data_IF_771451443029
#
_entry.id   IF_771451443029
#
_cell.length_a   1.000
_cell.length_b   1.000
_cell.length_c   1.000
_cell.angle_alpha   90.00
_cell.angle_beta   90.00
_cell.angle_gamma   90.00
#
_symmetry.space_group_name_H-M   'P 1'
#
loop_
_entity.id
_entity.type
_entity.pdbx_description
1 polymer ?
#
# COMPACT_ATOMS: atom_id res chain seq x y z
N UNK A 1 1.96 -15.09 -17.79
CA UNK A 1 2.04 -13.50 -18.55
C UNK A 1 0.32 -13.22 -18.71
N UNK A 2 0.31 -12.30 -18.20
CA UNK A 2 -1.51 -11.95 -18.07
C UNK A 2 -1.62 -10.65 -18.68
N UNK A 3 -2.12 -10.63 -19.74
CA UNK A 3 -2.13 -8.89 -20.58
C UNK A 3 -0.55 -8.85 -21.24
N UNK A 4 -0.40 -9.56 -21.42
CA UNK A 4 1.71 -9.35 -22.23
C UNK A 4 2.69 -8.46 -20.60
N UNK A 5 2.17 -8.66 -19.63
CA UNK A 5 2.84 -8.03 -18.33
C UNK A 5 3.73 -8.97 -18.17
N UNK A 6 4.58 -8.97 -17.47
CA UNK A 6 5.68 -9.50 -16.97
C UNK A 6 4.83 -10.41 -15.49
N UNK A 7 5.11 -11.39 -14.60
CA UNK A 7 4.25 -11.89 -13.62
C UNK A 7 5.02 -11.05 -12.61
N UNK A 8 5.99 -10.67 -12.63
CA UNK A 8 6.75 -9.77 -11.19
C UNK A 8 6.15 -7.90 -11.44
N UNK A 9 5.97 -7.40 -12.66
CA UNK A 9 4.82 -6.14 -12.86
C UNK A 9 4.01 -6.33 -11.65
N UNK A 10 3.04 -7.17 -12.29
CA UNK A 10 1.75 -7.90 -11.81
C UNK A 10 2.16 -7.85 -9.98
N UNK A 11 2.86 -8.83 -9.64
CA UNK A 11 3.25 -8.91 -8.21
C UNK A 11 3.35 -7.58 -7.57
N UNK A 12 4.29 -6.33 -8.02
CA UNK A 12 4.48 -5.25 -7.74
C UNK A 12 3.64 -4.30 -7.40
N UNK A 13 2.44 -4.16 -8.41
CA UNK A 13 1.04 -3.50 -8.44
C UNK A 13 -0.05 -4.30 -7.49
N UNK A 14 0.19 -5.55 -6.96
CA UNK A 14 -0.42 -6.48 -5.82
C UNK A 14 0.12 -5.27 -4.59
N UNK A 15 1.41 -5.31 -4.50
CA UNK A 15 1.97 -5.06 -2.85
C UNK A 15 1.87 -3.50 -2.89
N UNK A 16 1.82 -2.69 -4.24
CA UNK A 16 1.65 -1.22 -3.97
C UNK A 16 0.10 -1.04 -3.81
N UNK A 17 -1.04 -2.30 -3.95
CA UNK A 17 -2.29 -1.68 -3.82
C UNK A 17 -2.12 -2.16 -2.12
N UNK A 18 -1.96 -3.68 -2.01
CA UNK A 18 -2.41 -4.26 -0.74
C UNK A 18 -1.91 -3.90 0.69
N UNK A 19 -0.63 -3.28 0.59
CA UNK A 19 -0.05 -2.95 1.95
C UNK A 19 -0.45 -1.71 1.98
N UNK A 20 -0.61 -0.70 1.42
CA UNK A 20 -1.53 0.58 2.28
C UNK A 20 -2.52 0.40 2.37
N UNK A 21 -3.83 -0.82 1.90
CA UNK A 21 -4.73 -0.58 1.65
C UNK A 21 -5.30 -1.58 3.19
N UNK A 22 -4.71 -2.78 3.41
CA UNK A 22 -4.51 -3.59 4.30
C UNK A 22 -3.88 -2.60 5.95
N UNK A 23 -3.23 -1.70 5.65
CA UNK A 23 -2.54 -1.15 6.47
C UNK A 23 -3.77 -0.18 7.42
N UNK A 24 -4.47 0.84 6.40
CA UNK A 24 -5.40 1.51 7.03
C UNK A 24 -6.76 0.64 7.62
N UNK A 25 -6.82 -0.75 6.84
CA UNK A 25 -7.55 -1.65 7.20
C UNK A 25 -7.63 -2.38 8.66
N UNK A 26 -6.33 -2.82 8.81
CA UNK A 26 -6.09 -2.90 9.96
C UNK A 26 -5.90 -2.16 11.01
N UNK A 27 -5.79 -0.78 10.94
CA UNK A 27 -5.52 0.76 11.87
C UNK A 27 -7.46 0.68 12.30
N UNK A 28 -7.96 0.58 11.40
CA UNK A 28 -9.44 1.17 11.56
C UNK A 28 -10.20 0.02 11.66
N UNK A 29 -9.46 -1.46 12.18
CA UNK A 29 -9.62 -2.03 12.95
C UNK A 29 -9.21 -1.93 14.53
N UNK A 30 -8.51 -1.79 14.39
CA UNK A 30 -7.33 -1.19 16.01
C UNK A 30 -8.53 -0.23 16.23
N UNK A 31 -8.31 0.83 15.81
CA UNK A 31 -9.25 2.07 16.10
C UNK A 31 -10.37 1.76 16.41
N UNK A 32 -11.42 0.57 15.78
CA UNK A 32 -13.06 0.53 15.50
C UNK A 32 -13.47 1.54 17.36
N UNK A 33 -12.94 0.86 18.49
CA UNK A 33 -13.74 1.07 19.78
C UNK A 33 -13.63 2.38 19.78
N UNK A 34 -12.57 3.50 19.76
CA UNK A 34 -12.45 5.07 19.90
C UNK A 34 -12.94 5.76 18.65
N UNK A 35 -14.00 4.95 18.00
CA UNK A 35 -15.04 5.70 16.53
C UNK A 35 -14.26 5.56 15.41
N UNK A 36 -12.90 4.70 15.12
CA UNK A 36 -12.37 4.16 13.81
C UNK A 36 -11.67 5.55 13.75
N UNK A 37 -10.30 5.68 12.32
CA UNK A 37 -9.88 6.29 11.37
C UNK A 37 -10.54 7.28 10.97
N UNK A 38 -11.15 8.57 11.03
CA UNK A 38 -11.86 9.60 10.11
C UNK A 38 -11.61 9.40 8.93
N UNK A 39 -12.11 9.57 7.63
CA UNK A 39 -11.77 9.57 5.88
C UNK A 39 -10.38 9.99 5.61
N UNK A 40 -10.74 11.75 6.58
CA UNK A 40 -9.58 11.87 5.70
C UNK A 40 -8.32 11.86 6.46
N UNK A 41 -7.85 11.22 7.76
CA UNK A 41 -6.56 11.02 7.98
C UNK A 41 -6.61 9.07 7.80
N UNK A 42 -7.48 8.63 7.59
CA UNK A 42 -7.47 7.35 6.47
C UNK A 42 -6.78 7.29 5.46
N UNK A 43 -7.46 8.78 4.53
CA UNK A 43 -6.56 8.24 3.07
C UNK A 43 -5.43 9.47 3.41
N UNK A 44 -5.05 10.05 4.24
CA UNK A 44 -3.30 10.71 4.32
C UNK A 44 -2.30 9.52 4.66
N UNK A 45 -2.96 8.48 5.70
CA UNK A 45 -1.82 7.02 5.93
C UNK A 45 -2.21 6.31 4.69
N UNK A 46 -2.89 6.27 3.97
CA UNK A 46 -3.02 5.17 2.87
C UNK A 46 -2.10 6.29 1.61
N UNK A 47 -2.34 7.28 1.47
CA UNK A 47 -0.84 8.07 0.72
C UNK A 47 0.14 7.66 0.59
N UNK A 48 0.20 8.05 2.40
CA UNK A 48 1.86 8.23 2.89
C UNK A 48 2.65 6.53 2.44
N UNK A 49 1.76 5.86 3.15
CA UNK A 49 2.09 4.28 2.99
C UNK A 49 2.16 3.76 1.70
N UNK A 50 1.31 4.52 0.19
CA UNK A 50 1.88 4.19 -0.86
C UNK A 50 3.22 4.79 -1.49
N UNK A 51 3.27 5.75 -1.44
CA UNK A 51 4.91 6.58 -1.53
C UNK A 51 5.71 5.71 -1.03
N UNK A 52 5.73 5.58 0.28
CA UNK A 52 6.76 4.63 1.20
C UNK A 52 6.82 3.01 0.27
N UNK A 53 5.96 2.72 -0.21
CA UNK A 53 5.85 0.94 -0.94
C UNK A 53 6.63 1.46 -2.10
N UNK A 54 6.13 2.30 -2.65
CA UNK A 54 6.73 3.06 -4.34
C UNK A 54 8.33 3.46 -4.50
N UNK A 55 8.76 4.25 -2.88
CA UNK A 55 10.23 4.79 -2.75
C UNK A 55 10.55 3.01 -2.62
N UNK A 56 10.35 2.55 -1.83
CA UNK A 56 11.21 0.92 -1.44
C UNK A 56 11.29 0.24 -2.51
N UNK A 57 10.25 0.32 -3.48
CA UNK A 57 9.99 -0.49 -4.93
C UNK A 57 10.99 -0.08 -5.81
N UNK A 58 11.56 1.56 -6.18
CA UNK A 58 12.37 2.16 -7.42
C UNK A 58 14.22 2.06 -6.36
N UNK A 59 14.18 2.01 -5.17
CA UNK A 59 15.20 2.37 -4.15
C UNK A 59 15.99 0.46 -4.47
N UNK A 60 14.93 -0.70 -4.27
CA UNK A 60 15.40 -1.68 -4.94
C UNK A 60 15.78 -2.41 -5.70
N UNK A 61 14.99 -1.61 -6.74
CA UNK A 61 15.43 -1.58 -8.59
C UNK A 61 16.94 -0.60 -8.86
N UNK A 62 16.76 0.74 -7.76
CA UNK A 62 18.38 0.94 -8.06
C UNK A 62 19.57 0.13 -7.66
N UNK A 63 19.40 -0.31 -6.50
CA UNK A 63 20.47 -0.79 -5.72
C UNK A 63 19.83 -2.74 -6.02
N UNK A 64 20.42 -3.47 -7.20
CA UNK A 64 20.45 -5.17 -7.38
C UNK A 64 21.06 -5.56 -6.33
#
# INVERSE_FOLDING_TARGET
MLLGLDVTIWKIMLVLMLVPTLSVAILNVIFRKRGGIGVGWGGVIFVLMAGIVALVIILARLHP
#
